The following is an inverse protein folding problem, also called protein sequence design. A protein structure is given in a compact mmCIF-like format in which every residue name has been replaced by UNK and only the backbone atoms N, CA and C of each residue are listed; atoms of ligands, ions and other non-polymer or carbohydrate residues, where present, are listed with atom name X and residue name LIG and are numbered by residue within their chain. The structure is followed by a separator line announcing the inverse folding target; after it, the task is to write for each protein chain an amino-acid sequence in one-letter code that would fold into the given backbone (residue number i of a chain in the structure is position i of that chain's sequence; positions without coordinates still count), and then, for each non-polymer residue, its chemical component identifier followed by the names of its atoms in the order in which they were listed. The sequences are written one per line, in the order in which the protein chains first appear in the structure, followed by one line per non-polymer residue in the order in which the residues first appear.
data_IF_861780385424
#
_entry.id   IF_861780385424
#
_cell.length_a   1.000
_cell.length_b   1.000
_cell.length_c   1.000
_cell.angle_alpha   90.00
_cell.angle_beta   90.00
_cell.angle_gamma   90.00
#
_symmetry.space_group_name_H-M   'P 1'
#
loop_
_entity.id
_entity.type
_entity.pdbx_description
1 polymer ?
2 non-polymer ?
#
# COMPACT_ATOMS: atom_id res chain seq x y z
N UNK A 6 -9.85 14.57 -2.87
CA UNK A 6 -10.27 13.16 -3.01
C UNK A 6 -9.26 12.21 -2.38
N UNK A 7 -9.35 10.95 -2.69
CA UNK A 7 -8.40 9.96 -2.11
C UNK A 7 -7.02 10.10 -2.77
N UNK A 8 -5.98 10.18 -1.99
CA UNK A 8 -4.61 10.33 -2.56
C UNK A 8 -4.42 9.36 -3.73
N UNK A 9 -5.12 8.26 -3.72
CA UNK A 9 -4.97 7.28 -4.84
C UNK A 9 -5.98 7.60 -5.95
N UNK A 10 -5.55 7.53 -7.18
CA UNK A 10 -6.47 7.82 -8.32
C UNK A 10 -7.11 6.53 -8.81
N UNK A 11 -8.11 6.66 -9.65
CA UNK A 11 -8.80 5.47 -10.19
C UNK A 11 -7.84 4.69 -11.09
N UNK A 12 -6.98 5.38 -11.78
CA UNK A 12 -6.01 4.68 -12.66
C UNK A 12 -4.93 4.02 -11.79
N UNK A 13 -4.72 4.55 -10.61
CA UNK A 13 -3.70 3.94 -9.70
C UNK A 13 -4.35 2.79 -8.95
N UNK A 14 -5.59 2.96 -8.57
CA UNK A 14 -6.29 1.87 -7.84
C UNK A 14 -6.51 0.69 -8.80
N UNK A 15 -6.39 0.92 -10.07
CA UNK A 15 -6.58 -0.18 -11.05
C UNK A 15 -5.28 -0.99 -11.12
N UNK A 16 -4.16 -0.33 -11.09
CA UNK A 16 -2.87 -1.07 -11.12
C UNK A 16 -2.59 -1.59 -9.71
N UNK A 17 -3.17 -0.94 -8.73
CA UNK A 17 -2.98 -1.41 -7.32
C UNK A 17 -3.85 -2.66 -7.12
N UNK A 18 -4.99 -2.67 -7.75
CA UNK A 18 -5.90 -3.85 -7.62
C UNK A 18 -5.39 -5.00 -8.48
N UNK A 19 -4.45 -4.74 -9.33
CA UNK A 19 -3.88 -5.85 -10.16
C UNK A 19 -2.64 -6.36 -9.45
N UNK A 20 -1.95 -5.47 -8.81
CA UNK A 20 -0.76 -5.86 -8.03
C UNK A 20 -1.25 -6.52 -6.75
N UNK A 21 -2.37 -6.07 -6.26
CA UNK A 21 -2.95 -6.67 -5.03
C UNK A 21 -3.41 -8.09 -5.34
N UNK A 22 -3.94 -8.30 -6.51
CA UNK A 22 -4.41 -9.65 -6.90
C UNK A 22 -3.27 -10.41 -7.57
N UNK A 23 -2.11 -9.82 -7.67
CA UNK A 23 -0.97 -10.53 -8.30
C UNK A 23 -0.16 -11.22 -7.19
N UNK A 24 -0.61 -11.08 -5.97
CA UNK A 24 0.08 -11.71 -4.82
C UNK A 24 -0.84 -12.78 -4.22
N UNK A 25 -2.01 -12.92 -4.76
CA UNK A 25 -3.01 -13.92 -4.24
C UNK A 25 -3.75 -13.33 -3.05
N UNK A 26 -4.83 -12.67 -3.35
CA UNK A 26 -5.66 -12.03 -2.30
C UNK A 26 -6.46 -13.07 -1.53
N UNK A 27 -6.75 -12.80 -0.30
CA UNK A 27 -7.54 -13.76 0.52
C UNK A 27 -8.86 -13.10 0.95
N UNK A 28 -9.92 -13.35 0.23
CA UNK A 28 -11.23 -12.73 0.58
C UNK A 28 -11.09 -11.21 0.60
N UNK A 29 -10.08 -10.69 -0.04
CA UNK A 29 -9.90 -9.21 -0.07
C UNK A 29 -8.73 -8.82 0.85
N UNK A 30 -7.74 -9.68 0.95
CA UNK A 30 -6.58 -9.36 1.83
C UNK A 30 -5.30 -10.01 1.31
N UNK A 31 -4.17 -9.48 1.71
CA UNK A 31 -2.87 -10.07 1.28
C UNK A 31 -1.96 -10.15 2.50
N UNK A 32 -1.33 -11.28 2.69
CA UNK A 32 -0.43 -11.42 3.87
C UNK A 32 0.92 -10.78 3.58
N UNK A 33 1.48 -10.13 4.55
CA UNK A 33 2.80 -9.48 4.35
C UNK A 33 3.72 -10.43 3.58
N UNK A 34 3.48 -11.72 3.69
CA UNK A 34 4.34 -12.70 2.97
C UNK A 34 4.21 -12.50 1.45
N UNK A 35 3.21 -11.80 1.01
CA UNK A 35 3.04 -11.55 -0.45
C UNK A 35 3.37 -10.11 -0.76
N UNK A 36 2.92 -9.22 0.07
CA UNK A 36 3.21 -7.78 -0.16
C UNK A 36 4.67 -7.48 0.18
N UNK A 37 5.19 -8.13 1.19
CA UNK A 37 6.60 -7.87 1.58
C UNK A 37 7.50 -7.94 0.36
N UNK A 38 7.45 -9.03 -0.36
CA UNK A 38 8.28 -9.19 -1.57
C UNK A 38 7.83 -8.17 -2.61
N UNK A 39 6.58 -7.83 -2.58
CA UNK A 39 6.04 -6.83 -3.54
C UNK A 39 6.45 -5.42 -3.10
N UNK A 40 7.00 -5.30 -1.93
CA UNK A 40 7.44 -3.96 -1.46
C UNK A 40 8.96 -3.87 -1.64
N UNK A 41 9.60 -4.99 -1.82
CA UNK A 41 11.08 -4.99 -2.02
C UNK A 41 11.39 -4.80 -3.49
N UNK A 42 10.65 -5.42 -4.36
CA UNK A 42 10.93 -5.23 -5.81
C UNK A 42 10.97 -3.73 -6.11
N UNK A 43 10.37 -2.93 -5.26
CA UNK A 43 10.37 -1.45 -5.48
C UNK A 43 11.80 -0.90 -5.33
N UNK A 44 12.73 -1.73 -4.94
CA UNK A 44 14.13 -1.26 -4.77
C UNK A 44 14.24 -0.38 -3.51
N UNK A 45 13.20 -0.33 -2.73
CA UNK A 45 13.24 0.51 -1.50
C UNK A 45 13.73 -0.31 -0.31
N UNK A 46 14.24 0.38 0.67
CA UNK A 46 14.73 -0.28 1.89
C UNK A 46 13.56 -0.75 2.75
N UNK A 47 13.81 -1.62 3.70
CA UNK A 47 12.71 -2.12 4.56
C UNK A 47 12.15 -0.98 5.42
N UNK A 48 12.79 0.17 5.40
CA UNK A 48 12.27 1.31 6.18
C UNK A 48 11.04 1.86 5.49
N UNK A 49 11.09 1.92 4.19
CA UNK A 49 9.91 2.41 3.44
C UNK A 49 8.81 1.36 3.59
N UNK A 50 9.16 0.13 3.38
CA UNK A 50 8.17 -0.97 3.52
C UNK A 50 7.70 -1.02 4.97
N UNK A 51 8.43 -0.40 5.85
CA UNK A 51 8.01 -0.39 7.27
C UNK A 51 7.10 0.81 7.52
N UNK A 52 7.35 1.88 6.82
CA UNK A 52 6.49 3.09 6.97
C UNK A 52 5.37 3.04 5.95
N UNK A 53 5.71 2.93 4.70
CA UNK A 53 4.65 2.86 3.67
C UNK A 53 3.60 1.85 4.13
N UNK A 54 4.02 0.62 4.33
CA UNK A 54 3.06 -0.41 4.81
C UNK A 54 2.23 0.14 5.96
N UNK A 55 2.88 0.62 6.99
CA UNK A 55 2.12 1.17 8.15
C UNK A 55 1.03 2.12 7.64
N UNK A 56 1.38 3.07 6.83
CA UNK A 56 0.36 4.02 6.30
C UNK A 56 -0.50 3.32 5.24
N UNK A 57 -0.13 2.12 4.86
CA UNK A 57 -0.91 1.36 3.84
C UNK A 57 -1.80 0.32 4.53
N UNK A 58 -1.32 -0.27 5.58
CA UNK A 58 -2.13 -1.29 6.30
C UNK A 58 -3.16 -0.60 7.19
N UNK A 59 -4.16 -0.02 6.59
CA UNK A 59 -5.20 0.68 7.39
C UNK A 59 -5.54 -0.10 8.66
N UNK A 60 -5.49 -1.41 8.60
CA UNK A 60 -5.80 -2.21 9.81
C UNK A 60 -4.51 -2.53 10.58
N UNK A 61 -3.40 -2.60 9.89
CA UNK A 61 -2.11 -2.88 10.58
C UNK A 61 -2.11 -4.28 11.19
N UNK A 62 -2.56 -5.26 10.46
CA UNK A 62 -2.59 -6.65 11.02
C UNK A 62 -1.60 -7.55 10.26
N UNK A 63 -0.64 -6.98 9.60
CA UNK A 63 0.34 -7.81 8.84
C UNK A 63 -0.23 -8.14 7.46
N UNK A 64 -1.41 -7.65 7.18
CA UNK A 64 -2.02 -7.93 5.86
C UNK A 64 -2.53 -6.65 5.23
N UNK A 65 -2.74 -6.65 3.94
CA UNK A 65 -3.23 -5.40 3.26
C UNK A 65 -4.48 -5.71 2.42
N UNK A 66 -5.59 -5.16 2.80
CA UNK A 66 -6.83 -5.41 2.01
C UNK A 66 -6.72 -4.71 0.65
N UNK A 67 -7.65 -4.94 -0.22
CA UNK A 67 -7.58 -4.28 -1.57
C UNK A 67 -7.48 -2.76 -1.42
N UNK A 68 -8.07 -2.20 -0.40
CA UNK A 68 -8.01 -0.72 -0.22
C UNK A 68 -6.75 -0.36 0.58
N UNK A 69 -6.34 -1.22 1.47
CA UNK A 69 -5.11 -0.94 2.26
C UNK A 69 -3.88 -1.22 1.42
N UNK A 70 -3.94 -2.28 0.65
CA UNK A 70 -2.77 -2.60 -0.21
C UNK A 70 -2.61 -1.49 -1.26
N UNK A 71 -3.68 -0.84 -1.60
CA UNK A 71 -3.60 0.25 -2.61
C UNK A 71 -2.74 1.40 -2.05
N UNK A 72 -2.99 1.75 -0.83
CA UNK A 72 -2.21 2.85 -0.19
C UNK A 72 -0.74 2.49 -0.11
N UNK A 73 -0.42 1.23 -0.21
CA UNK A 73 1.00 0.81 -0.12
C UNK A 73 1.67 0.76 -1.50
N UNK A 74 0.92 0.87 -2.55
CA UNK A 74 1.56 0.83 -3.90
C UNK A 74 1.96 2.23 -4.34
N UNK A 75 1.14 3.21 -4.11
CA UNK A 75 1.51 4.59 -4.51
C UNK A 75 2.48 5.15 -3.47
N UNK A 76 2.45 4.62 -2.28
CA UNK A 76 3.39 5.08 -1.23
C UNK A 76 4.77 4.53 -1.53
N UNK A 77 4.82 3.44 -2.26
CA UNK A 77 6.12 2.84 -2.63
C UNK A 77 6.57 3.43 -3.96
N UNK A 78 5.77 3.26 -4.98
CA UNK A 78 6.12 3.79 -6.32
C UNK A 78 6.59 5.25 -6.25
N UNK A 79 6.21 5.96 -5.21
CA UNK A 79 6.64 7.39 -5.11
C UNK A 79 8.03 7.47 -4.50
N UNK A 80 8.48 6.41 -3.88
CA UNK A 80 9.84 6.44 -3.26
C UNK A 80 10.87 6.04 -4.31
N UNK A 81 10.42 5.48 -5.40
CA UNK A 81 11.38 5.07 -6.47
C UNK A 81 11.63 6.27 -7.37
N UNK A 82 10.59 6.99 -7.67
CA UNK A 82 10.74 8.18 -8.55
C UNK A 82 11.45 9.31 -7.79
N UNK A 83 10.93 9.67 -6.65
CA UNK A 83 11.57 10.76 -5.86
C UNK A 83 10.79 11.08 -4.58
N UNK A 84 9.52 10.78 -4.55
CA UNK A 84 8.70 11.10 -3.33
C UNK A 84 8.94 10.07 -2.22
N UNK A 85 9.53 10.53 -1.15
CA UNK A 85 9.80 9.64 0.00
C UNK A 85 8.48 9.34 0.72
N UNK A 86 8.54 8.72 1.87
CA UNK A 86 7.27 8.40 2.59
C UNK A 86 7.41 8.70 4.09
N UNK A 87 6.48 9.47 4.60
CA UNK A 87 6.49 9.83 6.03
C UNK A 87 5.84 8.70 6.83
N UNK A 88 5.55 8.94 8.07
CA UNK A 88 4.91 7.87 8.90
C UNK A 88 3.53 8.31 9.36
N UNK A 89 3.03 9.38 8.83
CA UNK A 89 1.70 9.85 9.29
C UNK A 89 0.61 9.64 8.25
N UNK A 90 -0.23 8.68 8.49
CA UNK A 90 -1.35 8.43 7.53
C UNK A 90 -2.16 9.71 7.31
N UNK A 91 -2.00 10.30 6.16
CA UNK A 91 -2.73 11.54 5.83
C UNK A 91 -4.21 11.25 5.56
N UNK A 92 -5.03 12.22 5.88
CA UNK A 92 -6.50 12.08 5.70
C UNK A 92 -6.91 12.14 4.23
N UNK A 93 -5.97 12.38 3.36
CA UNK A 93 -6.32 12.45 1.91
C UNK A 93 -6.09 11.08 1.26
N UNK A 94 -5.26 10.29 1.86
CA UNK A 94 -4.97 8.94 1.33
C UNK A 94 -5.80 7.90 2.08
N UNK A 95 -6.36 8.29 3.20
CA UNK A 95 -7.18 7.33 3.99
C UNK A 95 -8.64 7.36 3.51
N UNK A 96 -9.21 6.18 3.38
CA UNK A 96 -10.61 6.06 2.93
C UNK A 96 -11.56 6.51 4.03
N UNK A 97 -12.82 6.57 3.70
CA UNK A 97 -13.84 7.01 4.68
C UNK A 97 -14.08 5.91 5.73
N UNK A 98 -13.44 4.79 5.58
CA UNK A 98 -13.62 3.70 6.58
C UNK A 98 -12.71 3.92 7.78
N UNK A 99 -11.70 4.74 7.63
CA UNK A 99 -10.79 5.01 8.77
C UNK A 99 -11.32 6.21 9.56
N UNK A 100 -12.41 6.79 9.13
CA UNK A 100 -12.97 7.96 9.88
C UNK A 100 -13.70 7.48 11.13
#
# INVERSE_FOLDING_TARGET
NRWGSPWAVKPEDKAKYDAIFDSLSPVNGFLSGDKVKPVLLNSKLPVDILGRVWELSDIDHDGMLDRDEFAVAMFLVYCALEKEPVPMSLPPALVPPSKRKTWLEI
#
